data_IF_718392779649
#
_entry.id   IF_718392779649
#
_cell.length_a   1.000
_cell.length_b   1.000
_cell.length_c   1.000
_cell.angle_alpha   90.00
_cell.angle_beta   90.00
_cell.angle_gamma   90.00
#
_symmetry.space_group_name_H-M   'P 1'
#
loop_
_entity.id
_entity.type
_entity.pdbx_description
1 polymer ?
#
# COMPACT_ATOMS: atom_id res chain seq x y z
N UNK A 1 -60.53 -22.86 27.43
CA UNK A 1 -59.37 -24.09 27.37
C UNK A 1 -60.20 -25.40 26.06
N UNK A 2 -60.22 -25.58 25.30
CA UNK A 2 -58.87 -25.03 25.04
C UNK A 2 -59.03 -25.30 23.33
N UNK A 3 -58.92 -23.86 22.38
CA UNK A 3 -59.09 -23.64 21.25
C UNK A 3 -57.02 -23.35 20.73
N UNK A 4 -56.93 -24.61 20.07
CA UNK A 4 -55.35 -24.89 19.63
C UNK A 4 -55.59 -24.24 17.88
N UNK A 5 -54.95 -23.46 17.61
CA UNK A 5 -54.91 -22.72 16.07
C UNK A 5 -54.07 -23.74 15.75
N UNK A 6 -54.51 -24.96 14.39
CA UNK A 6 -53.97 -25.66 13.38
C UNK A 6 -53.07 -24.01 12.94
N UNK A 7 -51.92 -24.29 12.36
CA UNK A 7 -51.27 -23.44 11.66
C UNK A 7 -51.35 -24.26 10.57
N UNK A 8 -51.64 -23.66 9.64
CA UNK A 8 -51.85 -24.19 8.09
C UNK A 8 -50.24 -23.85 7.53
N UNK A 9 -49.15 -24.19 8.12
CA UNK A 9 -47.85 -24.00 7.11
C UNK A 9 -48.40 -23.63 5.37
N UNK A 10 -48.65 -23.07 4.53
CA UNK A 10 -48.49 -23.07 3.25
C UNK A 10 -47.56 -22.49 2.83
N UNK A 11 -47.02 -23.85 2.76
CA UNK A 11 -45.56 -23.86 1.74
C UNK A 11 -45.86 -23.79 0.32
N UNK A 12 -45.59 -22.55 -0.23
CA UNK A 12 -46.23 -22.44 -1.20
C UNK A 12 -45.08 -23.14 -2.42
N UNK A 13 -46.23 -23.99 -3.09
CA UNK A 13 -45.38 -25.34 -3.99
C UNK A 13 -45.30 -24.98 -5.65
N UNK A 14 -45.17 -23.62 -5.72
CA UNK A 14 -45.01 -22.64 -6.79
C UNK A 14 -43.01 -23.19 -6.82
N UNK A 15 -42.26 -23.45 -8.01
CA UNK A 15 -41.35 -23.30 -8.62
C UNK A 15 -40.80 -21.74 -8.92
N UNK A 16 -39.82 -21.82 -7.98
CA UNK A 16 -38.95 -20.23 -8.58
C UNK A 16 -38.90 -19.67 -9.76
N UNK A 17 -39.31 -18.18 -9.68
CA UNK A 17 -39.86 -17.75 -11.05
C UNK A 17 -38.15 -18.02 -11.97
N UNK A 18 -38.45 -17.49 -13.01
CA UNK A 18 -36.88 -17.55 -14.23
C UNK A 18 -35.91 -16.52 -13.35
N UNK A 19 -36.64 -15.38 -13.00
CA UNK A 19 -36.02 -14.14 -12.42
C UNK A 19 -35.29 -14.99 -11.08
N UNK A 20 -36.14 -15.30 -10.09
CA UNK A 20 -35.57 -15.96 -8.69
C UNK A 20 -34.40 -16.94 -9.47
N UNK A 21 -34.31 -17.66 -10.37
CA UNK A 21 -33.18 -18.58 -10.58
C UNK A 21 -31.90 -17.90 -10.90
N UNK A 22 -32.66 -17.04 -11.96
CA UNK A 22 -30.98 -15.99 -12.13
C UNK A 22 -30.55 -15.15 -11.54
N UNK A 23 -31.32 -14.74 -10.39
CA UNK A 23 -30.61 -13.87 -8.95
C UNK A 23 -29.92 -14.99 -8.16
N UNK A 24 -30.79 -15.83 -8.07
CA UNK A 24 -29.90 -17.51 -7.06
C UNK A 24 -28.29 -17.50 -7.56
N UNK A 25 -28.44 -17.89 -9.37
CA UNK A 25 -27.63 -18.01 -9.47
C UNK A 25 -26.04 -17.05 -9.70
N UNK A 26 -26.43 -15.71 -10.02
CA UNK A 26 -25.89 -14.80 -9.42
C UNK A 26 -24.92 -14.48 -8.24
N UNK A 27 -26.13 -14.64 -7.29
CA UNK A 27 -25.51 -14.50 -5.56
C UNK A 27 -24.64 -15.65 -5.91
N UNK A 28 -24.91 -17.03 -5.96
CA UNK A 28 -23.92 -18.43 -5.96
C UNK A 28 -22.30 -17.95 -6.73
N UNK A 29 -22.51 -17.47 -7.95
CA UNK A 29 -21.55 -17.15 -8.70
C UNK A 29 -20.47 -15.79 -7.61
N UNK A 30 -21.10 -14.69 -7.78
CA UNK A 30 -20.98 -13.54 -6.66
C UNK A 30 -19.88 -14.08 -4.98
N UNK A 31 -20.94 -15.23 -4.50
CA UNK A 31 -20.65 -15.55 -2.67
C UNK A 31 -19.14 -16.91 -3.62
N UNK A 32 -19.00 -17.62 -4.59
CA UNK A 32 -17.71 -18.37 -5.25
C UNK A 32 -16.71 -17.20 -5.36
N UNK A 33 -17.07 -16.45 -6.41
CA UNK A 33 -15.73 -15.40 -6.55
C UNK A 33 -15.31 -14.71 -5.66
N UNK A 34 -16.22 -14.47 -4.17
CA UNK A 34 -15.75 -14.00 -3.26
C UNK A 34 -14.71 -14.51 -2.20
N UNK A 35 -14.76 -15.77 -2.33
CA UNK A 35 -14.23 -17.24 -1.39
C UNK A 35 -13.40 -17.73 -2.28
N UNK A 36 -12.74 -17.64 -3.62
CA UNK A 36 -11.72 -17.79 -4.95
C UNK A 36 -10.86 -16.44 -3.94
N UNK A 37 -11.51 -14.97 -4.16
CA UNK A 37 -10.30 -13.82 -3.44
C UNK A 37 -10.03 -13.98 -2.25
N UNK A 38 -10.60 -14.63 -1.27
CA UNK A 38 -10.33 -14.48 0.33
C UNK A 38 -9.27 -15.62 0.21
N UNK A 39 -9.15 -17.04 -0.76
CA UNK A 39 -8.17 -18.15 -0.96
C UNK A 39 -7.35 -17.48 -1.73
N UNK A 40 -7.16 -16.32 -2.50
CA UNK A 40 -6.01 -15.87 -2.79
C UNK A 40 -5.36 -14.68 -2.90
N UNK A 41 -5.62 -14.03 -0.82
CA UNK A 41 -5.14 -12.92 -0.75
C UNK A 41 -5.67 -12.10 0.02
N UNK A 42 -7.43 -11.64 -0.18
CA UNK A 42 -8.49 -10.88 0.24
C UNK A 42 -8.40 -11.05 1.64
N UNK A 43 -8.43 -9.69 2.32
CA UNK A 43 -8.89 -10.22 3.82
C UNK A 43 -10.20 -10.51 3.84
N UNK A 44 -10.80 -11.28 4.93
CA UNK A 44 -11.93 -11.03 5.07
C UNK A 44 -12.60 -9.72 6.03
N UNK A 45 -13.52 -9.34 5.53
CA UNK A 45 -14.57 -7.83 5.92
C UNK A 45 -14.53 -8.00 7.59
N UNK A 46 -14.33 -9.54 8.55
CA UNK A 46 -14.28 -9.33 9.78
C UNK A 46 -12.79 -8.93 10.33
N UNK A 47 -12.34 -9.15 9.34
CA UNK A 47 -11.04 -8.65 9.82
C UNK A 47 -10.49 -6.85 10.22
N UNK A 48 -9.84 -7.04 11.46
CA UNK A 48 -9.67 -5.60 11.85
C UNK A 48 -8.09 -5.13 11.47
N UNK A 49 -7.40 -4.08 11.19
CA UNK A 49 -6.24 -3.75 10.89
C UNK A 49 -5.73 -3.71 12.73
N UNK A 50 -6.55 -3.76 13.64
CA UNK A 50 -5.56 -3.89 15.13
C UNK A 50 -6.50 -5.24 15.67
N UNK A 51 -6.31 -6.50 14.86
CA UNK A 51 -6.69 -7.49 15.26
C UNK A 51 -7.76 -8.09 16.27
N UNK A 52 -7.96 -6.87 16.73
CA UNK A 52 -9.45 -6.94 17.64
C UNK A 52 -10.90 -7.44 16.80
N UNK A 53 -10.87 -8.56 16.19
CA UNK A 53 -12.68 -8.77 15.77
C UNK A 53 -13.70 -7.31 16.12
N UNK A 54 -14.18 -7.17 17.51
CA UNK A 54 -14.95 -6.72 17.86
C UNK A 54 -14.69 -5.48 17.54
N UNK A 55 -13.58 -4.69 17.37
CA UNK A 55 -13.19 -3.44 17.15
C UNK A 55 -14.49 -2.79 16.14
N UNK A 56 -15.04 -1.30 16.62
CA UNK A 56 -16.10 -1.01 15.53
C UNK A 56 -15.57 0.29 15.06
N UNK A 57 -13.93 0.46 15.23
CA UNK A 57 -13.62 2.09 14.68
C UNK A 57 -13.42 1.60 13.30
N UNK A 58 -13.79 2.85 12.59
CA UNK A 58 -14.02 2.86 10.71
C UNK A 58 -12.49 2.77 10.83
N UNK A 59 -11.31 3.00 11.40
CA UNK A 59 -10.65 3.03 10.71
C UNK A 59 -9.90 1.36 10.60
N UNK A 60 -10.28 0.70 11.30
CA UNK A 60 -10.27 -0.47 11.65
C UNK A 60 -10.51 -1.87 10.91
N UNK A 61 -11.67 -1.21 9.92
CA UNK A 61 -12.55 -2.10 9.11
C UNK A 61 -12.34 -1.41 7.82
N UNK A 62 -10.85 -1.60 7.68
CA UNK A 62 -10.68 -1.05 5.98
C UNK A 62 -10.71 -2.21 4.74
N UNK A 63 -11.23 -3.33 5.32
CA UNK A 63 -11.52 -4.75 4.43
C UNK A 63 -12.85 -4.72 4.37
N UNK A 64 -13.55 -4.05 4.73
CA UNK A 64 -15.41 -4.04 5.07
C UNK A 64 -15.80 -3.34 3.40
N UNK A 65 -16.11 -3.49 2.81
CA UNK A 65 -16.70 -2.99 1.56
C UNK A 65 -18.28 -2.37 1.28
N UNK A 66 -18.92 -2.03 2.48
CA UNK A 66 -19.99 -2.42 2.52
C UNK A 66 -20.80 -1.07 3.32
N UNK A 67 -21.93 -0.77 2.92
CA UNK A 67 -22.69 0.44 4.05
C UNK A 67 -21.77 1.41 4.03
N UNK A 68 -21.49 2.24 5.42
CA UNK A 68 -20.87 3.33 5.97
C UNK A 68 -19.19 2.81 5.98
N UNK A 69 -18.97 2.01 5.11
CA UNK A 69 -17.38 1.45 5.38
C UNK A 69 -16.98 1.58 3.99
N UNK A 70 -17.79 1.74 2.89
CA UNK A 70 -17.56 1.50 1.62
C UNK A 70 -16.24 3.44 1.51
N UNK A 71 -15.39 2.99 0.55
CA UNK A 71 -14.72 4.02 0.56
C UNK A 71 -15.50 4.80 -0.66
N UNK A 72 -15.76 6.09 -0.55
CA UNK A 72 -15.83 7.28 -0.85
C UNK A 72 -15.86 6.68 -2.74
N UNK A 73 -14.38 6.69 -3.10
CA UNK A 73 -13.63 7.16 -4.33
C UNK A 73 -12.70 5.36 -4.08
N UNK A 74 -12.83 5.10 -5.46
CA UNK A 74 -11.60 4.14 -6.05
C UNK A 74 -10.83 4.79 -6.42
N UNK A 75 -9.16 4.76 -6.54
CA UNK A 75 -8.25 5.11 -7.41
C UNK A 75 -7.68 4.11 -8.19
N UNK A 76 -8.15 4.47 -9.62
CA UNK A 76 -7.18 3.73 -10.60
C UNK A 76 -6.18 4.66 -11.32
N UNK A 77 -5.01 3.25 -11.91
CA UNK A 77 -4.38 4.16 -12.78
C UNK A 77 -5.06 4.23 -14.39
N UNK A 78 -4.66 5.46 -14.76
CA UNK A 78 -5.13 5.99 -15.57
C UNK A 78 -3.88 5.32 -17.08
N UNK A 79 -4.11 5.24 -18.39
CA UNK A 79 -3.05 4.26 -19.39
C UNK A 79 -1.84 5.14 -19.50
N UNK A 80 -2.21 6.91 -19.40
CA UNK A 80 -0.77 6.87 -19.38
C UNK A 80 -1.27 8.75 -18.55
N UNK A 81 -0.16 8.90 -18.27
CA UNK A 81 0.20 10.52 -17.65
C UNK A 81 0.15 11.73 -18.50
N UNK A 82 -0.35 12.96 -17.72
CA UNK A 82 0.10 14.20 -18.63
C UNK A 82 0.62 14.32 -19.88
N UNK A 83 1.86 14.05 -19.65
CA UNK A 83 3.34 13.69 -20.51
C UNK A 83 2.90 12.50 -21.68
N UNK A 84 2.03 11.71 -21.21
CA UNK A 84 1.83 10.47 -22.72
C UNK A 84 3.05 9.15 -22.02
N UNK A 85 3.71 9.21 -20.82
CA UNK A 85 3.96 8.23 -20.19
C UNK A 85 3.20 6.88 -19.63
N UNK A 86 3.39 5.79 -19.84
CA UNK A 86 2.68 4.77 -19.88
C UNK A 86 2.67 4.70 -18.12
N UNK A 87 1.54 4.13 -17.79
CA UNK A 87 1.49 4.68 -16.03
C UNK A 87 1.88 3.48 -15.29
N UNK A 88 1.91 2.54 -15.65
CA UNK A 88 2.53 0.87 -15.59
C UNK A 88 3.89 0.70 -15.42
N UNK A 89 4.41 1.73 -16.89
CA UNK A 89 6.06 1.40 -16.82
C UNK A 89 7.08 2.50 -15.55
N UNK A 90 5.87 3.39 -15.09
CA UNK A 90 6.43 4.13 -14.19
C UNK A 90 6.15 3.35 -12.73
N UNK A 91 5.20 2.70 -12.71
CA UNK A 91 5.24 1.96 -11.20
C UNK A 91 5.96 0.60 -11.48
N UNK A 92 6.50 0.43 -12.51
CA UNK A 92 7.63 -1.15 -12.42
C UNK A 92 9.05 -0.28 -12.73
N UNK A 93 9.41 0.93 -12.50
CA UNK A 93 10.51 1.77 -12.77
C UNK A 93 10.42 2.22 -11.08
N UNK A 94 9.91 2.65 -10.56
CA UNK A 94 9.57 2.92 -9.19
C UNK A 94 10.13 1.72 -8.48
N UNK A 95 9.24 0.36 -8.61
CA UNK A 95 9.73 -0.68 -7.65
C UNK A 95 11.07 -1.71 -8.42
N UNK A 96 11.85 -0.99 -9.08
CA UNK A 96 13.10 -1.38 -9.51
C UNK A 96 14.18 -1.01 -8.66
N UNK A 97 13.93 1.00 -8.71
CA UNK A 97 14.76 2.07 -8.28
C UNK A 97 14.36 1.55 -6.68
N UNK A 98 13.40 1.35 -6.26
CA UNK A 98 13.38 1.50 -4.53
C UNK A 98 14.19 0.04 -4.06
N UNK A 99 13.90 -1.07 -5.12
CA UNK A 99 14.96 -2.48 -4.55
C UNK A 99 16.15 -1.99 -4.69
N UNK A 100 16.58 -1.17 -5.75
CA UNK A 100 17.97 -1.03 -5.91
C UNK A 100 18.82 -0.14 -4.92
N UNK A 101 17.80 0.43 -4.21
CA UNK A 101 18.42 1.66 -3.17
C UNK A 101 18.21 1.10 -2.03
N UNK A 102 16.94 0.49 -1.86
CA UNK A 102 16.90 -0.17 -0.11
C UNK A 102 17.47 -1.11 0.22
N UNK A 103 17.59 -1.93 -1.18
CA UNK A 103 18.37 -3.21 -0.85
C UNK A 103 19.46 -3.50 -1.73
N UNK A 104 20.28 -2.26 -1.40
CA UNK A 104 21.77 -2.47 -2.56
C UNK A 104 22.71 -3.64 -2.21
N UNK A 105 22.38 -4.91 -1.60
CA UNK A 105 23.08 -5.99 -0.87
C UNK A 105 22.46 -7.34 -1.91
N UNK A 106 21.89 -6.86 -3.00
CA UNK A 106 20.79 -7.81 -3.61
C UNK A 106 22.35 -7.86 -4.87
N UNK A 107 22.52 -9.22 -5.68
CA UNK A 107 23.71 -9.13 -6.27
C UNK A 107 22.98 -9.47 -7.24
N UNK A 108 22.26 -10.73 -7.62
CA UNK A 108 21.69 -11.10 -8.36
C UNK A 108 20.55 -10.58 -9.02
N UNK A 109 20.52 -10.10 -10.48
CA UNK A 109 19.25 -9.12 -10.99
C UNK A 109 17.89 -10.12 -10.95
N UNK A 110 17.54 -11.15 -10.25
CA UNK A 110 16.46 -11.99 -10.86
C UNK A 110 16.11 -11.87 -9.67
N UNK A 111 16.89 -11.73 -8.71
CA UNK A 111 16.62 -11.57 -7.17
C UNK A 111 15.63 -10.11 -6.82
N UNK A 112 16.53 -9.03 -7.42
CA UNK A 112 16.17 -7.91 -7.80
C UNK A 112 15.02 -7.68 -8.54
N UNK A 113 14.60 -7.98 -9.62
CA UNK A 113 13.07 -8.41 -10.18
C UNK A 113 12.39 -9.05 -9.80
N UNK A 114 12.48 -10.02 -9.09
CA UNK A 114 11.26 -10.68 -7.89
C UNK A 114 11.04 -9.62 -6.62
N UNK A 115 11.84 -9.06 -6.35
CA UNK A 115 11.83 -8.13 -5.02
C UNK A 115 10.87 -6.79 -5.74
N UNK A 116 11.39 -6.03 -6.97
CA UNK A 116 10.79 -5.29 -7.68
C UNK A 116 9.05 -5.62 -7.89
N UNK A 117 8.63 -6.74 -8.43
CA UNK A 117 7.26 -7.00 -8.47
C UNK A 117 6.61 -7.30 -7.19
N UNK A 118 7.20 -7.94 -6.23
CA UNK A 118 6.35 -7.91 -4.64
C UNK A 118 6.53 -6.30 -4.05
N UNK A 119 7.20 -5.24 -4.39
CA UNK A 119 7.22 -4.05 -4.32
C UNK A 119 5.78 -3.36 -5.16
N UNK A 120 5.89 -3.68 -6.20
CA UNK A 120 4.92 -3.25 -6.88
C UNK A 120 3.28 -3.22 -7.14
N UNK A 121 3.59 -4.79 -6.61
CA UNK A 121 2.21 -5.87 -6.32
C UNK A 121 1.66 -5.31 -4.70
N UNK A 122 2.50 -4.80 -4.07
CA UNK A 122 2.15 -4.11 -2.53
C UNK A 122 1.60 -2.63 -2.81
N UNK A 123 2.25 -1.51 -3.71
CA UNK A 123 2.53 -0.73 -3.72
C UNK A 123 0.58 -0.11 -4.39
N UNK A 124 0.56 -1.32 -5.85
CA UNK A 124 -0.48 -0.66 -6.41
C UNK A 124 -1.99 -1.47 -5.70
N UNK A 125 -1.64 -2.30 -4.52
CA UNK A 125 -2.94 -2.84 -3.71
C UNK A 125 -3.90 -2.21 -3.13
N UNK A 126 -5.01 -2.60 -3.15
CA UNK A 126 -6.19 -2.05 -3.11
C UNK A 126 -6.40 -1.32 -1.85
N UNK A 127 -5.36 -1.83 -0.43
CA UNK A 127 -5.45 -1.56 0.58
C UNK A 127 -4.96 -0.18 0.50
N UNK A 128 -3.57 -0.20 -0.06
CA UNK A 128 -2.60 0.99 -0.23
C UNK A 128 -3.55 2.46 -1.18
N UNK A 129 -3.69 2.01 -2.35
CA UNK A 129 -4.99 3.08 -2.79
C UNK A 129 -5.55 3.32 -2.12
N UNK A 130 -6.67 3.32 -0.97
CA UNK A 130 -7.19 2.98 -0.09
C UNK A 130 -6.79 4.36 0.92
N UNK A 131 -5.28 3.86 1.46
CA UNK A 131 -4.89 4.27 2.61
C UNK A 131 -4.94 6.09 1.74
N UNK A 132 -3.73 5.49 0.72
CA UNK A 132 -3.88 7.30 -0.01
C UNK A 132 -4.61 7.93 -0.27
N UNK A 133 -6.09 7.94 -0.71
CA UNK A 133 -7.67 8.70 -0.27
C UNK A 133 -7.29 8.92 0.33
N UNK A 134 -7.82 8.34 1.61
CA UNK A 134 -8.15 8.82 2.94
C UNK A 134 -6.99 9.63 3.38
N UNK A 135 -5.78 9.62 2.97
CA UNK A 135 -4.30 10.31 3.47
C UNK A 135 -5.13 11.78 3.03
N UNK A 136 -5.44 11.85 1.62
CA UNK A 136 -5.18 12.89 0.67
C UNK A 136 -6.69 13.66 0.95
N UNK A 137 -7.37 12.69 1.61
CA UNK A 137 -8.72 13.46 2.07
C UNK A 137 -8.47 14.22 3.16
N UNK A 138 -7.95 13.40 4.20
CA UNK A 138 -7.60 14.21 5.38
C UNK A 138 -6.68 15.13 5.51
N UNK A 139 -5.47 15.32 4.43
CA UNK A 139 -5.26 16.78 4.14
C UNK A 139 -5.88 17.69 3.38
N UNK A 140 -6.82 17.31 2.21
CA UNK A 140 -7.99 18.52 2.28
C UNK A 140 -8.92 18.73 3.53
N UNK A 141 -9.15 18.15 4.29
CA UNK A 141 -10.29 18.43 5.34
C UNK A 141 -9.39 19.32 6.41
N UNK A 142 -8.24 19.11 6.60
CA UNK A 142 -7.34 20.07 7.47
C UNK A 142 -6.82 21.32 6.61
N UNK A 143 -6.74 20.89 5.49
CA UNK A 143 -5.82 22.61 5.06
C UNK A 143 -4.53 22.57 4.59
N UNK A 144 -4.18 21.08 4.86
CA UNK A 144 -2.78 21.01 4.28
C UNK A 144 -2.47 20.84 3.11
N UNK A 145 -1.54 21.93 2.80
CA UNK A 145 -1.15 22.15 1.82
C UNK A 145 0.39 21.53 1.49
N UNK A 146 0.59 20.44 0.75
CA UNK A 146 1.47 20.10 0.06
C UNK A 146 1.73 20.04 -1.36
N UNK A 147 1.81 21.66 -1.40
CA UNK A 147 1.70 22.03 -2.73
C UNK A 147 3.32 22.11 -3.74
N UNK A 148 4.27 22.17 -2.40
CA UNK A 148 5.68 21.93 -3.14
C UNK A 148 6.31 20.28 -2.27
N UNK A 149 7.03 19.73 -2.95
CA UNK A 149 7.29 18.79 -2.98
C UNK A 149 8.16 18.61 -1.23
N UNK A 150 9.17 19.51 -1.37
CA UNK A 150 9.99 20.00 -0.26
C UNK A 150 9.44 19.31 0.68
N UNK A 151 8.10 19.98 0.97
CA UNK A 151 7.00 20.36 1.97
C UNK A 151 6.72 18.28 2.51
N UNK A 152 5.96 17.84 2.06
CA UNK A 152 5.87 16.53 1.53
C UNK A 152 7.24 15.55 2.02
N UNK A 153 8.51 15.65 1.52
CA UNK A 153 9.64 15.07 1.81
C UNK A 153 10.57 15.89 3.40
N UNK A 154 10.01 17.08 3.79
CA UNK A 154 10.35 17.28 5.41
C UNK A 154 9.38 16.65 6.43
N UNK A 155 8.02 16.87 6.01
CA UNK A 155 7.14 16.27 7.19
C UNK A 155 7.23 14.56 7.14
N UNK A 156 7.77 14.07 5.99
CA UNK A 156 7.98 12.31 6.10
C UNK A 156 9.28 12.25 6.64
N UNK A 157 10.69 13.02 6.53
CA UNK A 157 11.72 13.36 7.76
C UNK A 157 11.48 13.53 8.93
N UNK A 158 10.61 14.47 9.47
CA UNK A 158 10.23 14.45 10.72
C UNK A 158 9.63 13.14 11.39
N UNK A 159 8.24 12.60 10.60
CA UNK A 159 7.59 10.96 10.96
C UNK A 159 8.61 9.88 10.90
N UNK A 160 9.31 9.80 9.79
CA UNK A 160 10.38 8.31 10.16
C UNK A 160 10.44 7.83 11.25
N UNK A 161 11.46 8.92 12.22
CA UNK A 161 11.73 8.15 13.49
C UNK A 161 10.85 7.63 14.12
N UNK A 162 9.44 8.73 14.54
CA UNK A 162 8.33 7.81 15.37
C UNK A 162 8.10 7.03 14.72
N UNK A 163 7.93 6.90 13.36
CA UNK A 163 7.29 5.74 12.60
C UNK A 163 7.95 3.97 12.75
N UNK A 164 9.24 4.16 13.02
CA UNK A 164 10.42 3.32 13.24
C UNK A 164 10.24 2.99 14.81
N UNK A 165 9.82 3.78 15.29
CA UNK A 165 9.74 3.72 17.11
C UNK A 165 8.31 2.81 17.27
N UNK A 166 7.10 3.32 16.22
CA UNK A 166 6.22 2.31 16.74
C UNK A 166 6.23 1.27 16.37
N UNK A 167 7.09 1.18 14.86
CA UNK A 167 6.98 -0.68 14.21
C UNK A 167 7.89 -1.57 15.48
N UNK A 168 8.41 -0.83 15.80
CA UNK A 168 9.50 -2.01 16.65
C UNK A 168 8.73 -2.08 18.01
N UNK A 169 7.89 -1.40 18.45
CA UNK A 169 6.92 -1.12 19.52
C UNK A 169 5.66 -2.18 19.33
N UNK A 170 5.32 -2.49 17.79
CA UNK A 170 4.76 -3.27 17.68
C UNK A 170 5.04 -4.58 17.42
N UNK A 171 6.43 -4.76 16.92
CA UNK A 171 6.56 -5.66 17.00
C UNK A 171 7.19 -6.75 18.68
N UNK A 172 7.55 -5.93 19.33
CA UNK A 172 8.04 -6.45 20.92
C UNK A 172 6.43 -6.01 21.34
N UNK A 173 5.06 -6.12 21.13
CA UNK A 173 3.69 -6.06 21.57
C UNK A 173 2.82 -7.12 20.63
N UNK A 174 3.85 -7.97 19.91
CA UNK A 174 2.92 -8.55 18.91
C UNK A 174 2.73 -10.21 19.66
N UNK A 175 2.43 -10.33 20.98
CA UNK A 175 2.04 -11.29 22.04
C UNK A 175 0.87 -10.85 22.79
N UNK A 176 0.91 -9.29 22.78
CA UNK A 176 0.27 -8.36 23.50
C UNK A 176 -1.01 -7.42 22.67
N UNK A 177 -1.75 -8.27 22.70
CA UNK A 177 -3.46 -8.36 21.70
C UNK A 177 -3.54 -6.88 22.48
N UNK A 178 -4.38 -6.56 23.93
CA UNK A 178 -4.18 -5.29 23.90
C UNK A 178 -3.72 -3.72 24.12
N UNK A 179 -2.16 -4.44 23.96
CA UNK A 179 -1.16 -3.14 23.79
C UNK A 179 -1.02 -2.71 22.14
N UNK A 180 -0.88 -4.09 21.26
CA UNK A 180 -1.05 -3.71 20.02
C UNK A 180 -2.53 -2.94 19.18
N UNK A 181 -3.12 -3.19 20.34
CA UNK A 181 -4.91 -2.47 19.80
C UNK A 181 -4.36 -0.95 20.08
N UNK A 182 -3.99 -0.93 21.49
CA UNK A 182 -3.67 0.44 21.78
C UNK A 182 -2.62 1.48 20.98
N UNK A 183 -2.02 0.78 20.69
CA UNK A 183 -0.97 1.63 19.57
C UNK A 183 -0.89 1.70 18.34
N UNK A 184 -2.38 0.69 17.63
CA UNK A 184 -2.55 0.93 16.42
C UNK A 184 -3.52 2.44 16.92
N UNK A 185 -4.72 1.87 17.46
CA UNK A 185 -5.90 3.09 17.84
C UNK A 185 -5.18 4.30 17.97
N UNK A 186 -4.11 4.89 18.96
CA UNK A 186 -3.56 6.10 19.29
C UNK A 186 -3.16 6.39 17.95
N UNK A 187 -2.77 6.11 17.02
CA UNK A 187 -2.39 6.54 15.40
C UNK A 187 -3.20 6.87 14.02
N UNK A 188 -4.17 5.51 14.13
CA UNK A 188 -5.08 5.88 13.55
C UNK A 188 -6.53 6.56 13.78
N UNK A 189 -6.50 7.25 15.11
CA UNK A 189 -7.58 8.33 15.00
C UNK A 189 -6.74 9.56 15.38
N UNK A 190 -7.55 10.52 15.33
CA UNK A 190 -6.90 12.48 15.55
C UNK A 190 -6.86 12.09 16.96
N UNK A 191 -5.48 12.33 16.55
CA UNK A 191 -5.04 12.70 18.77
C UNK A 191 -6.20 13.71 19.60
N UNK A 192 -6.36 12.67 20.59
CA UNK A 192 -7.22 13.51 21.64
C UNK A 192 -6.78 13.86 22.08
N UNK A 193 -6.62 15.65 22.23
CA UNK A 193 -5.88 17.12 23.12
C UNK A 193 -7.06 16.68 24.24
N UNK A 194 -5.96 16.63 25.15
CA UNK A 194 -6.62 16.60 26.94
C UNK A 194 -7.23 17.77 27.51
N UNK A 195 -7.70 18.72 26.73
CA UNK A 195 -7.90 19.34 27.45
C UNK A 195 -9.31 19.83 26.40
N UNK A 196 -9.72 19.26 25.16
CA UNK A 196 -10.45 19.43 24.36
C UNK A 196 -12.06 18.37 25.13
N UNK A 197 -12.50 19.54 25.99
CA UNK A 197 -14.29 19.09 26.19
C UNK A 197 -14.66 18.36 24.86
N UNK A 198 -15.55 17.10 24.78
CA UNK A 198 -16.42 16.68 23.82
C UNK A 198 -17.80 17.79 23.34
N UNK A 199 -17.67 18.96 24.18
CA UNK A 199 -18.83 20.03 23.99
C UNK A 199 -18.30 21.01 23.06
N UNK A 200 -17.21 20.94 22.81
CA UNK A 200 -16.34 22.86 22.08
C UNK A 200 -17.16 22.44 20.46
N UNK A 201 -17.79 21.18 19.52
CA UNK A 201 -18.09 21.21 18.72
C UNK A 201 -16.72 21.58 17.75
N UNK A 202 -15.46 21.71 17.97
CA UNK A 202 -14.17 21.65 17.03
C UNK A 202 -14.08 20.44 16.85
N UNK A 203 -13.47 20.25 15.62
CA UNK A 203 -13.57 18.79 15.45
C UNK A 203 -11.94 18.61 15.55
N UNK A 204 -11.78 16.91 16.53
CA UNK A 204 -10.43 16.78 16.57
C UNK A 204 -9.69 16.89 14.93
N UNK A 205 -8.55 18.05 15.44
CA UNK A 205 -7.27 18.07 13.93
C UNK A 205 -6.15 17.22 13.99
N UNK A 206 -6.59 17.12 12.96
CA UNK A 206 -4.89 16.41 12.28
C UNK A 206 -3.91 16.83 12.26
N UNK A 207 -2.50 16.49 12.15
CA UNK A 207 -1.42 17.12 11.80
C UNK A 207 -0.95 16.61 10.86
N UNK A 208 0.02 17.23 10.16
CA UNK A 208 0.93 16.89 8.70
C UNK A 208 1.38 15.87 9.03
N UNK A 209 2.51 15.31 10.37
CA UNK A 209 2.97 14.06 10.54
C UNK A 209 1.87 12.81 11.14
N UNK A 210 0.65 13.65 11.53
CA UNK A 210 -0.18 12.36 12.00
C UNK A 210 -1.05 11.79 10.80
N UNK A 211 -1.30 12.33 9.97
CA UNK A 211 -1.94 12.27 8.71
C UNK A 211 -0.59 11.21 7.96
N UNK A 212 0.71 11.82 7.85
CA UNK A 212 1.67 10.55 7.36
C UNK A 212 1.89 9.37 7.94
N UNK A 213 1.79 9.32 9.29
CA UNK A 213 1.95 8.82 10.08
C UNK A 213 1.00 7.58 10.16
N UNK A 214 -0.61 7.66 10.13
CA UNK A 214 -1.52 7.21 9.47
C UNK A 214 -1.82 6.27 8.26
N UNK A 215 -1.21 7.19 7.32
CA UNK A 215 -1.01 6.37 5.87
C UNK A 215 -0.15 5.27 6.46
N UNK A 216 1.24 5.78 6.74
CA UNK A 216 2.45 4.59 6.77
C UNK A 216 1.82 3.36 8.00
N UNK A 217 1.45 3.48 9.09
CA UNK A 217 0.76 2.49 9.79
C UNK A 217 -0.55 1.30 9.37
N UNK A 218 -1.01 2.46 8.30
CA UNK A 218 -2.26 1.74 7.32
C UNK A 218 -1.83 0.68 6.83
N UNK A 219 -0.82 1.00 5.86
CA UNK A 219 0.25 0.35 4.91
C UNK A 219 1.06 -0.92 5.25
N UNK A 220 1.48 -0.36 6.59
CA UNK A 220 2.37 -1.46 7.35
C UNK A 220 1.21 -2.33 7.90
N UNK A 221 0.53 -1.97 8.44
CA UNK A 221 -0.60 -3.62 8.77
C UNK A 221 -1.09 -4.30 8.09
N UNK A 222 -1.65 -3.99 6.79
CA UNK A 222 -1.48 -4.16 5.70
C UNK A 222 -0.54 -5.48 4.83
N UNK A 223 1.26 -4.75 5.46
CA UNK A 223 1.85 -5.68 4.91
C UNK A 223 2.09 -6.40 5.54
N UNK A 224 2.33 -7.11 7.02
CA UNK A 224 2.23 -7.50 8.15
C UNK A 224 0.71 -9.00 8.10
N UNK A 225 -0.13 -8.27 7.65
CA UNK A 225 -1.33 -9.11 7.31
C UNK A 225 -0.88 -9.94 6.04
N UNK A 226 -0.46 -9.37 4.88
CA UNK A 226 0.09 -10.13 3.74
C UNK A 226 1.34 -11.32 4.44
N UNK A 227 2.38 -10.79 4.80
CA UNK A 227 3.28 -11.74 5.80
C UNK A 227 2.80 -12.75 6.34
N UNK A 228 1.32 -12.84 7.33
CA UNK A 228 1.02 -13.64 8.25
C UNK A 228 0.21 -14.74 6.94
N UNK A 229 -0.29 -14.28 6.64
CA UNK A 229 -1.60 -15.32 5.82
C UNK A 229 -1.25 -15.37 4.17
N UNK A 230 -0.41 -14.82 3.54
CA UNK A 230 0.12 -14.39 1.86
C UNK A 230 1.60 -14.80 1.81
N UNK A 231 2.34 -15.62 2.85
CA UNK A 231 3.76 -16.17 2.61
C UNK A 231 4.26 -16.05 1.48
N UNK A 232 3.17 -15.86 0.27
CA UNK A 232 3.50 -16.14 -1.00
C UNK A 232 3.73 -15.02 -2.14
N UNK A 233 3.98 -13.84 -1.40
CA UNK A 233 3.92 -12.80 -1.96
C UNK A 233 5.48 -12.04 -1.72
N UNK A 234 6.08 -12.66 -0.33
CA UNK A 234 7.40 -11.90 -0.24
C UNK A 234 7.42 -10.58 0.47
N UNK A 235 6.10 -10.42 1.14
CA UNK A 235 6.51 -9.22 1.95
C UNK A 235 7.09 -9.00 3.45
N UNK A 236 7.91 -9.95 3.88
CA UNK A 236 8.45 -9.94 5.10
C UNK A 236 9.93 -9.57 4.71
N UNK A 237 10.05 -8.53 4.61
CA UNK A 237 11.08 -7.03 5.09
C UNK A 237 12.02 -6.87 6.01
N UNK A 238 13.01 -7.69 6.01
CA UNK A 238 13.57 -7.74 7.08
C UNK A 238 13.95 -6.67 8.33
N UNK A 239 14.17 -5.28 7.94
CA UNK A 239 14.37 -4.30 9.01
C UNK A 239 13.87 -3.64 8.96
N UNK A 240 12.92 -2.90 10.38
CA UNK A 240 11.86 -2.08 10.22
C UNK A 240 12.58 -0.65 9.61
N UNK A 241 13.64 -0.27 9.76
CA UNK A 241 14.18 1.07 8.68
C UNK A 241 14.11 0.99 7.30
N UNK A 242 14.36 -0.42 6.81
CA UNK A 242 14.24 -0.27 5.30
C UNK A 242 12.54 -0.24 5.35
N UNK A 243 11.61 -0.64 6.04
CA UNK A 243 10.20 -0.85 5.25
C UNK A 243 9.36 0.67 5.62
N UNK A 244 9.94 1.36 6.56
CA UNK A 244 10.13 2.50 7.02
C UNK A 244 10.43 3.56 6.34
N UNK A 245 11.45 3.47 5.28
CA UNK A 245 12.01 4.15 3.55
C UNK A 245 11.15 3.79 2.36
N UNK A 246 10.70 2.62 2.51
CA UNK A 246 9.61 1.89 1.57
C UNK A 246 8.79 2.62 1.70
N UNK A 247 7.80 2.18 2.76
CA UNK A 247 6.29 3.11 3.07
C UNK A 247 6.39 4.77 2.88
N UNK A 248 7.34 5.24 3.22
CA UNK A 248 7.79 6.97 3.09
C UNK A 248 7.68 6.85 1.19
N UNK A 249 8.61 6.04 0.47
CA UNK A 249 8.49 6.08 -0.92
C UNK A 249 7.83 5.86 -1.77
N UNK A 250 6.71 5.10 -1.16
CA UNK A 250 5.33 4.91 -1.47
C UNK A 250 4.49 5.92 -1.45
N UNK A 251 4.44 7.02 0.02
CA UNK A 251 3.58 7.66 -0.13
C UNK A 251 4.16 8.99 -1.32
N UNK A 252 5.75 9.04 -0.97
CA UNK A 252 5.85 10.41 -1.88
C UNK A 252 5.74 10.00 -3.37
N UNK A 253 5.70 8.65 -4.03
CA UNK A 253 5.41 8.21 -5.32
C UNK A 253 4.17 8.79 -5.53
N UNK A 254 2.70 7.77 -4.67
CA UNK A 254 1.87 8.55 -4.90
C UNK A 254 1.56 9.84 -4.99
N UNK A 255 2.18 10.69 -4.42
CA UNK A 255 1.91 11.92 -4.18
C UNK A 255 2.24 12.95 -5.36
N UNK A 256 3.60 12.18 -6.28
CA UNK A 256 4.51 12.62 -7.69
C UNK A 256 3.38 12.25 -8.81
N UNK A 257 2.76 11.09 -8.64
CA UNK A 257 1.91 10.20 -10.00
C UNK A 257 0.56 11.11 -9.64
N UNK A 258 -0.52 11.10 -8.72
CA UNK A 258 -1.59 11.90 -8.28
C UNK A 258 -1.32 13.79 -9.20
N UNK A 259 -0.38 14.45 -8.86
CA UNK A 259 0.21 15.44 -9.42
C UNK A 259 0.36 15.27 -11.31
N UNK A 260 1.20 14.83 -11.60
CA UNK A 260 1.19 13.82 -13.01
C UNK A 260 0.13 13.71 -13.91
N UNK A 261 -1.12 13.44 -12.94
CA UNK A 261 -2.51 12.69 -13.18
C UNK A 261 -2.75 11.49 -13.68
N UNK A 262 -1.43 11.10 -12.92
CA UNK A 262 -1.64 9.10 -13.63
C UNK A 262 -2.86 8.81 -13.28
N UNK A 263 -3.73 8.90 -12.22
CA UNK A 263 -4.54 8.71 -11.49
C UNK A 263 -6.08 9.26 -11.94
N UNK A 264 -7.12 8.16 -12.09
CA UNK A 264 -8.25 8.78 -11.97
C UNK A 264 -9.09 8.13 -10.97
N UNK A 265 -10.09 8.93 -10.26
CA UNK A 265 -10.78 8.62 -8.77
C UNK A 265 -12.07 8.57 -9.70
N UNK A 266 -12.79 7.47 -9.51
CA UNK A 266 -14.36 7.15 -9.62
C UNK A 266 -15.37 7.40 -8.02
N UNK A 267 -16.45 7.63 -8.36
CA UNK A 267 -16.71 7.28 -7.14
C UNK A 267 -17.10 5.94 -7.10
N UNK A 268 -17.22 5.61 -5.41
CA UNK A 268 -18.00 4.31 -5.79
C UNK A 268 -19.02 4.41 -5.06
N UNK A 269 -20.05 3.37 -5.88
CA UNK A 269 -21.52 3.41 -5.90
C UNK A 269 -21.95 2.04 -5.31
N UNK A 270 -21.05 1.26 -5.47
CA UNK A 270 -21.49 -0.33 -4.78
C UNK A 270 -20.17 -1.01 -4.29
N UNK A 271 -20.17 -2.13 -3.67
CA UNK A 271 -19.44 -3.22 -3.25
C UNK A 271 -19.05 -3.94 -4.29
N UNK A 272 -19.75 -4.13 -5.57
CA UNK A 272 -19.18 -4.79 -6.72
C UNK A 272 -17.97 -4.28 -7.21
N UNK A 273 -17.89 -2.62 -7.33
CA UNK A 273 -16.70 -2.33 -8.10
C UNK A 273 -15.22 -2.21 -7.36
N UNK A 274 -15.61 -2.54 -5.66
CA UNK A 274 -14.48 -2.71 -4.43
C UNK A 274 -13.70 -4.33 -5.05
N UNK A 275 -14.92 -4.95 -5.66
CA UNK A 275 -14.76 -6.82 -5.84
C UNK A 275 -13.51 -6.69 -6.50
N UNK A 276 -14.47 -6.21 -7.76
CA UNK A 276 -13.45 -6.16 -9.30
C UNK A 276 -12.00 -5.33 -8.97
N UNK A 277 -12.23 -4.44 -8.14
CA UNK A 277 -10.53 -3.71 -8.33
C UNK A 277 -9.65 -4.93 -7.20
N UNK A 278 -10.54 -5.77 -6.17
CA UNK A 278 -9.62 -6.63 -5.69
C UNK A 278 -9.38 -7.66 -7.11
N UNK A 279 -10.58 -8.15 -7.76
CA UNK A 279 -9.97 -9.03 -8.81
C UNK A 279 -8.89 -8.98 -9.88
N UNK A 280 -8.73 -7.88 -10.51
CA UNK A 280 -7.89 -7.35 -11.03
C UNK A 280 -6.31 -7.30 -10.66
N UNK A 281 -6.64 -6.67 -9.31
CA UNK A 281 -5.29 -6.91 -8.67
C UNK A 281 -4.83 -8.42 -8.14
N UNK A 282 -5.51 -9.02 -7.93
CA UNK A 282 -4.92 -10.26 -7.77
C UNK A 282 -5.21 -11.44 -9.08
N UNK A 283 -5.46 -11.04 -10.48
CA UNK A 283 -5.30 -11.50 -11.15
C UNK A 283 -3.78 -10.91 -12.40
N UNK A 284 -3.30 -9.37 -12.05
CA UNK A 284 -2.69 -9.23 -11.92
C UNK A 284 -1.59 -9.51 -11.12
N UNK A 285 -1.48 -9.90 -10.07
CA UNK A 285 -0.25 -10.70 -9.08
C UNK A 285 -0.87 -11.91 -8.40
N UNK A 286 -0.97 -13.06 -8.97
CA UNK A 286 -0.89 -14.21 -8.35
C UNK A 286 0.16 -14.63 -7.48
N UNK A 287 -0.48 -14.96 -6.63
CA UNK A 287 0.42 -16.44 -5.40
C UNK A 287 1.62 -16.51 -6.09
N UNK A 288 2.57 -16.57 -5.76
CA UNK A 288 4.14 -17.44 -5.91
C UNK A 288 3.59 -18.73 -5.87
N UNK A 289 3.34 -19.96 -6.27
CA UNK A 289 2.74 -21.36 -6.45
C UNK A 289 4.23 -21.55 -5.94
N UNK A 290 3.61 -22.37 -4.38
CA UNK A 290 4.79 -23.68 -4.03
C UNK A 290 5.25 -24.23 -4.84
N UNK A 291 6.87 -24.16 -5.01
CA UNK A 291 7.41 -24.82 -6.01
C UNK A 291 7.31 -26.30 -6.45
N UNK A 292 6.73 -27.22 -6.02
CA UNK A 292 6.12 -27.93 -5.87
C UNK A 292 5.34 -28.51 -6.54
N UNK A 293 4.37 -27.76 -7.20
CA UNK A 293 3.11 -28.39 -8.19
C UNK A 293 3.39 -27.36 -9.51
N UNK A 294 3.08 -27.93 -10.57
CA UNK A 294 2.81 -27.29 -11.92
C UNK A 294 3.61 -26.03 -12.69
N UNK A 295 4.68 -27.02 -13.55
CA UNK A 295 5.40 -26.20 -14.62
C UNK A 295 4.68 -25.57 -15.67
N UNK A 296 2.99 -26.20 -15.69
CA UNK A 296 2.45 -25.90 -17.12
C UNK A 296 1.63 -24.30 -17.02
N UNK A 297 1.31 -23.29 -15.90
CA UNK A 297 1.14 -22.31 -16.83
C UNK A 297 1.75 -21.19 -16.61
N UNK A 298 2.77 -20.70 -17.82
CA UNK A 298 3.42 -19.91 -18.39
C UNK A 298 2.27 -18.47 -18.83
N UNK A 299 2.03 -18.07 -17.40
CA UNK A 299 1.27 -16.48 -17.10
C UNK A 299 2.58 -15.85 -17.85
N UNK A 300 2.33 -15.29 -19.32
CA UNK A 300 3.43 -14.12 -19.62
C UNK A 300 3.88 -13.54 -18.73
N UNK A 301 4.90 -13.16 -18.32
CA UNK A 301 6.03 -12.94 -17.13
C UNK A 301 5.33 -11.24 -17.62
N UNK A 302 5.20 -10.13 -17.08
CA UNK A 302 5.43 -8.47 -17.48
C UNK A 302 6.58 -8.76 -17.88
N UNK A 303 6.87 -7.76 -18.49
CA UNK A 303 8.12 -7.39 -19.24
C UNK A 303 8.83 -6.66 -17.81
N UNK A 304 9.46 -7.23 -16.91
CA UNK A 304 9.88 -6.47 -15.37
C UNK A 304 11.51 -5.50 -16.00
N UNK A 305 11.74 -5.52 -16.97
CA UNK A 305 12.76 -5.03 -16.74
C UNK A 305 12.12 -3.61 -17.19
N UNK A 306 12.83 -2.44 -16.82
CA UNK A 306 12.60 -1.47 -16.72
C UNK A 306 13.00 -0.37 -17.86
N UNK A 307 11.77 -0.09 -18.38
CA UNK A 307 11.97 0.86 -19.90
C UNK A 307 12.65 2.30 -19.44
N UNK A 308 13.65 2.52 -20.47
CA UNK A 308 13.78 3.94 -20.24
C UNK A 308 12.82 4.93 -20.31
N UNK A 309 12.50 5.35 -19.40
CA UNK A 309 11.26 6.51 -19.80
C UNK A 309 11.44 7.58 -20.40
N UNK A 310 10.29 7.95 -21.07
CA UNK A 310 10.41 9.31 -21.56
C UNK A 310 10.56 10.12 -20.06
N UNK A 311 11.15 12.05 -20.57
CA UNK A 311 10.61 12.62 -19.43
C UNK A 311 9.87 13.20 -18.70
N UNK A 312 9.57 12.80 -17.97
CA UNK A 312 7.81 13.02 -17.19
C UNK A 312 8.52 14.44 -16.45
N UNK A 313 8.28 15.61 -16.62
CA UNK A 313 8.51 17.23 -15.92
C UNK A 313 7.90 16.77 -14.90
N UNK A 314 8.82 17.00 -13.45
CA UNK A 314 8.21 16.92 -12.04
C UNK A 314 8.74 15.69 -11.59
N UNK A 315 8.42 14.57 -12.08
CA UNK A 315 8.92 13.24 -11.78
C UNK A 315 10.62 13.05 -12.44
N UNK A 316 11.11 12.82 -11.31
CA UNK A 316 12.84 12.39 -11.37
C UNK A 316 12.85 11.18 -10.46
N UNK A 317 12.77 9.85 -10.71
CA UNK A 317 12.54 8.93 -9.69
C UNK A 317 13.54 8.74 -8.92
N UNK A 318 14.82 8.71 -10.22
CA UNK A 318 16.35 8.40 -9.46
C UNK A 318 16.39 9.63 -8.16
N UNK A 319 16.33 10.67 -8.48
CA UNK A 319 16.41 12.04 -7.06
C UNK A 319 15.72 11.53 -6.62
N UNK A 320 14.58 11.28 -6.93
CA UNK A 320 13.24 11.37 -5.96
C UNK A 320 13.43 10.59 -4.94
N UNK A 321 13.52 9.14 -5.53
CA UNK A 321 13.83 7.93 -4.56
C UNK A 321 14.88 7.46 -3.65
N UNK A 322 16.00 8.04 -4.78
CA UNK A 322 17.68 7.94 -4.10
C UNK A 322 17.66 9.32 -2.55
N UNK A 323 16.83 10.03 -2.86
CA UNK A 323 16.84 11.09 -1.42
C UNK A 323 15.93 10.41 -0.61
N UNK A 324 14.77 9.45 -0.86
CA UNK A 324 14.07 8.62 -0.06
C UNK A 324 14.82 7.73 0.85
N UNK A 325 15.03 7.52 0.05
CA UNK A 325 16.98 6.24 0.70
C UNK A 325 17.72 6.91 1.62
N UNK A 326 17.97 8.37 1.25
CA UNK A 326 18.36 8.82 2.52
C UNK A 326 17.64 9.74 3.17
N UNK A 327 16.19 9.95 3.35
CA UNK A 327 15.03 10.38 4.12
C UNK A 327 15.70 9.97 5.93
N UNK A 328 16.12 8.63 6.25
CA UNK A 328 16.62 8.60 7.46
C UNK A 328 18.54 8.98 7.32
N UNK A 329 18.94 9.33 6.44
CA UNK A 329 20.24 10.05 6.77
C UNK A 329 20.12 11.65 6.92
N UNK A 330 19.21 11.99 6.96
CA UNK A 330 19.54 13.84 6.75
C UNK A 330 19.61 14.44 7.80
N UNK A 331 20.67 13.25 8.84
CA UNK A 331 21.70 13.94 9.79
C UNK A 331 23.49 13.86 9.16
N UNK A 332 23.17 13.10 7.62
CA UNK A 332 24.77 12.85 7.13
C UNK A 332 24.65 13.52 5.18
N UNK A 333 23.61 14.35 5.54
CA UNK A 333 23.61 14.64 3.78
C UNK A 333 23.45 13.44 2.53
N UNK A 334 23.62 14.05 1.55
CA UNK A 334 23.06 13.34 0.78
C UNK A 334 24.21 11.96 -0.17
N UNK A 335 24.33 11.11 0.25
CA UNK A 335 25.67 10.20 0.04
C UNK A 335 25.98 10.55 -1.73
N UNK A 336 25.50 10.94 -2.17
CA UNK A 336 26.06 11.52 -3.68
C UNK A 336 27.41 12.17 -3.73
N UNK A 337 27.87 12.83 -2.64
CA UNK A 337 29.33 13.59 -2.86
C UNK A 337 31.04 12.81 -3.05
N UNK A 338 30.56 11.51 -2.70
CA UNK A 338 32.13 11.19 -2.27
C UNK A 338 32.37 10.13 -3.82
N UNK A 339 31.79 9.60 -4.57
CA UNK A 339 31.74 8.77 -5.55
C UNK A 339 32.48 9.59 -7.00
N UNK A 340 32.40 10.55 -6.95
CA UNK A 340 32.97 11.64 -8.35
C UNK A 340 34.48 12.23 -8.18
N UNK A 341 35.24 11.82 -7.21
CA UNK A 341 36.54 11.96 -7.37
C UNK A 341 37.89 11.11 -7.07
N UNK A 342 37.52 10.08 -7.51
CA UNK A 342 38.20 8.85 -7.44
C UNK A 342 38.27 8.30 -8.92
N UNK A 343 38.59 8.67 -10.57
CA UNK A 343 38.93 7.69 -11.38
C UNK A 343 39.28 9.70 -12.06
N UNK A 344 40.41 10.23 -11.69
CA UNK A 344 41.24 11.22 -12.63
C UNK A 344 42.36 11.61 -11.93
N UNK A 345 43.18 10.26 -11.76
CA UNK A 345 44.66 10.41 -11.82
C UNK A 345 45.22 9.39 -13.21
N UNK A 346 45.18 9.95 -14.15
CA UNK A 346 45.70 9.52 -15.11
C UNK A 346 47.26 8.65 -15.13
N UNK A 347 47.34 7.40 -15.26
CA UNK A 347 48.29 6.66 -15.84
C UNK A 347 48.66 6.75 -17.31
N UNK A 348 49.06 7.83 -17.80
CA UNK A 348 50.23 7.78 -18.72
C UNK A 348 51.22 9.01 -18.46
N UNK A 349 51.96 8.34 -18.14
CA UNK A 349 53.36 8.69 -18.83
C UNK A 349 54.76 7.86 -18.46
N UNK A 350 54.89 6.82 -18.93
CA UNK A 350 56.36 6.18 -19.19
C UNK A 350 57.78 6.60 -18.96
N UNK A 351 58.44 6.05 -19.18
CA UNK A 351 60.20 6.66 -18.84
C UNK A 351 60.72 7.61 -17.54
N UNK A 352 61.72 6.59 -17.03
CA UNK A 352 62.25 6.97 -16.17
C UNK A 352 62.83 6.22 -14.94
N UNK A 353 63.99 5.31 -14.92
CA UNK A 353 64.99 4.57 -14.05
C UNK A 353 64.59 5.21 -12.96
N UNK A 354 65.99 4.11 -11.77
CA UNK A 354 65.69 4.32 -10.89
C UNK A 354 66.92 4.72 -9.91
N UNK A 355 67.27 5.58 -8.74
CA UNK A 355 68.63 5.30 -7.83
C UNK A 355 68.10 6.93 -7.08
N UNK A 356 68.27 6.24 -5.64
CA UNK A 356 68.97 6.09 -4.87
C UNK A 356 68.24 5.69 -3.35
#
# INVERSE_FOLDING_TARGET
MDSSPHSSSHFSSSPPSPVALTLRRHRRDEERRLQEQFSLGRPLPSERLCGNGDCSLRCCCMYKTSGIYLSLYILDDRDESEDGVLVKDIWTEFAYLVTTEVWPSIEKQSDVLLKARSIEAFATSPPVRTAYLNFRTACQKNDFDFTAESRLREALSSTLPRFRDLVTALDAAEQDSQRTEMLIHRHLQPPQQPDQTPSSGKRPQWTQESCIMRFLLTIELWRRHGERRMRQRNWAWEEPWMVAELLSAVLLHYWLMDREKCFTREPTRSSEQCDEAWQDWLDKYPLLEDSSRDERRRVKSPDLVPKPLGIIKGLDLDKDIGYVGGVGTAARGPLWRDLRQRHYDGEDDGDGLPQH
#
